data_IF_673742817184
#
_entry.id   IF_673742817184
#
_cell.length_a   1.000
_cell.length_b   1.000
_cell.length_c   1.000
_cell.angle_alpha   90.00
_cell.angle_beta   90.00
_cell.angle_gamma   90.00
#
_symmetry.space_group_name_H-M   'P 1'
#
loop_
_entity.id
_entity.type
_entity.pdbx_description
1 polymer ?
#
# COMPACT_ATOMS: atom_id res chain seq x y z
N UNK A 1 -23.25 -79.04 37.20
CA UNK A 1 -22.49 -79.71 37.00
C UNK A 1 -20.99 -78.55 36.56
N UNK A 2 -20.61 -77.97 36.73
CA UNK A 2 -19.03 -78.21 37.98
C UNK A 2 -17.94 -77.43 36.80
N UNK A 3 -16.87 -76.99 37.47
CA UNK A 3 -15.46 -76.75 37.31
C UNK A 3 -14.87 -75.99 36.18
N UNK A 4 -14.18 -74.79 36.71
CA UNK A 4 -13.18 -74.46 36.64
C UNK A 4 -11.82 -74.86 35.76
N UNK A 5 -11.19 -74.29 35.00
CA UNK A 5 -9.86 -73.74 35.28
C UNK A 5 -9.32 -72.52 33.75
N UNK A 6 -9.05 -71.50 34.51
CA UNK A 6 -8.29 -70.70 35.05
C UNK A 6 -6.24 -70.75 34.56
N UNK A 7 -5.80 -69.70 34.12
CA UNK A 7 -4.08 -68.94 33.84
C UNK A 7 -3.93 -69.25 32.56
N UNK A 8 -3.12 -68.24 32.10
CA UNK A 8 -2.04 -67.25 32.83
C UNK A 8 -1.65 -66.38 31.68
N UNK A 9 -1.80 -64.53 32.15
CA UNK A 9 -0.73 -64.23 32.34
C UNK A 9 0.85 -63.93 31.24
N UNK A 10 0.66 -62.66 31.61
CA UNK A 10 1.57 -62.00 31.36
C UNK A 10 2.49 -61.28 29.87
N UNK A 11 2.98 -60.19 30.03
CA UNK A 11 3.44 -59.63 28.96
C UNK A 11 5.49 -59.03 29.58
N UNK A 12 6.02 -58.51 28.39
CA UNK A 12 6.95 -57.67 28.76
C UNK A 12 7.84 -57.57 27.65
N UNK A 13 7.79 -56.45 26.70
CA UNK A 13 9.04 -55.75 26.18
C UNK A 13 10.47 -56.62 25.27
N UNK A 14 10.51 -55.50 24.34
CA UNK A 14 11.85 -54.81 23.82
C UNK A 14 13.18 -55.63 23.97
N UNK A 15 13.46 -55.49 23.00
CA UNK A 15 15.37 -54.75 22.28
C UNK A 15 15.54 -55.39 20.63
N UNK A 16 15.62 -54.32 19.87
CA UNK A 16 17.00 -54.48 18.97
C UNK A 16 17.87 -55.32 18.63
N UNK A 17 17.66 -55.71 17.08
CA UNK A 17 19.69 -55.71 16.36
C UNK A 17 18.99 -56.11 15.08
N UNK A 18 19.59 -55.32 13.67
CA UNK A 18 20.90 -55.05 13.11
C UNK A 18 21.05 -56.38 12.18
N UNK A 19 21.28 -55.75 10.55
CA UNK A 19 21.89 -56.49 9.84
C UNK A 19 21.90 -55.59 8.59
N UNK A 20 23.24 -54.56 7.78
CA UNK A 20 24.83 -55.02 8.22
C UNK A 20 24.71 -55.83 6.79
N UNK A 21 25.78 -54.89 5.53
CA UNK A 21 26.22 -55.32 4.69
C UNK A 21 26.35 -55.44 3.43
N UNK A 22 27.00 -55.14 2.36
CA UNK A 22 28.58 -54.58 2.51
C UNK A 22 29.22 -54.21 1.00
N UNK A 23 29.76 -52.81 0.66
CA UNK A 23 31.08 -52.91 -0.40
C UNK A 23 30.57 -52.38 -1.40
N UNK A 24 31.22 -51.12 -2.14
CA UNK A 24 32.84 -50.97 -1.74
C UNK A 24 33.26 -49.65 -2.62
N UNK A 25 33.55 -48.57 -1.91
CA UNK A 25 34.89 -47.65 -2.00
C UNK A 25 35.42 -47.03 -3.56
N UNK A 26 35.64 -45.90 -3.49
CA UNK A 26 37.48 -45.82 -3.79
C UNK A 26 36.94 -43.80 -3.34
N UNK A 27 38.40 -43.60 -2.24
CA UNK A 27 38.64 -42.38 -2.14
C UNK A 27 39.44 -41.49 -3.36
N UNK A 28 39.49 -40.00 -3.60
CA UNK A 28 40.70 -39.09 -3.27
C UNK A 28 39.97 -37.70 -2.75
N UNK A 29 40.95 -36.80 -1.36
CA UNK A 29 40.78 -36.09 -1.00
C UNK A 29 42.36 -35.51 -2.39
N UNK A 30 42.24 -33.79 -2.88
CA UNK A 30 43.22 -33.36 -2.95
C UNK A 30 43.39 -31.78 -2.14
N UNK A 31 44.01 -31.31 -1.37
CA UNK A 31 44.16 -29.71 -1.09
C UNK A 31 45.85 -29.50 -1.94
N UNK A 32 45.35 -28.35 -2.37
CA UNK A 32 47.23 -27.48 -2.19
C UNK A 32 46.92 -26.22 -2.79
N UNK A 33 47.31 -25.12 -2.53
CA UNK A 33 47.83 -24.27 -3.27
C UNK A 33 48.65 -23.93 -4.92
N UNK A 34 48.33 -23.20 -5.52
CA UNK A 34 49.42 -22.33 -6.29
C UNK A 34 48.93 -20.85 -6.79
N UNK A 35 49.31 -19.67 -6.03
CA UNK A 35 50.65 -18.84 -6.71
C UNK A 35 49.67 -18.14 -7.74
N UNK A 36 49.87 -16.87 -7.39
CA UNK A 36 49.76 -15.17 -8.39
C UNK A 36 50.39 -15.44 -9.42
N UNK A 37 50.28 -15.05 -10.33
CA UNK A 37 51.01 -13.37 -10.70
C UNK A 37 50.05 -12.26 -10.71
N UNK A 38 50.51 -11.29 -10.47
CA UNK A 38 50.42 -9.87 -10.55
C UNK A 38 50.05 -9.78 -12.14
N UNK A 39 49.14 -8.83 -12.62
CA UNK A 39 49.18 -8.13 -13.46
C UNK A 39 48.44 -6.72 -13.73
N UNK A 40 49.44 -6.16 -13.18
CA UNK A 40 48.97 -4.19 -13.17
C UNK A 40 48.64 -3.82 -14.66
N UNK A 41 47.65 -3.64 -14.27
CA UNK A 41 46.86 -2.09 -15.35
C UNK A 41 46.32 -1.38 -15.18
N UNK A 42 46.52 0.03 -14.75
CA UNK A 42 46.19 1.31 -14.48
C UNK A 42 45.41 1.38 -15.30
N UNK A 43 44.06 1.57 -14.76
CA UNK A 43 43.05 2.11 -15.52
C UNK A 43 42.85 3.83 -14.50
N UNK A 44 42.54 5.09 -14.96
CA UNK A 44 43.05 5.84 -14.93
C UNK A 44 41.95 6.47 -13.54
N UNK A 45 41.98 7.28 -12.21
CA UNK A 45 40.90 8.17 -11.65
C UNK A 45 40.66 9.27 -12.64
N UNK A 46 39.75 9.43 -13.46
CA UNK A 46 39.11 10.34 -14.03
C UNK A 46 37.59 10.68 -13.74
N UNK A 47 37.65 11.31 -12.49
CA UNK A 47 37.39 12.64 -12.54
C UNK A 47 35.74 13.01 -12.71
N UNK A 48 35.29 13.86 -11.48
CA UNK A 48 33.94 14.30 -11.32
C UNK A 48 33.35 14.74 -12.55
N UNK A 49 32.18 13.99 -12.72
CA UNK A 49 31.63 14.26 -13.81
C UNK A 49 30.98 15.35 -13.20
N UNK A 50 31.21 16.58 -14.18
CA UNK A 50 30.10 18.03 -13.79
C UNK A 50 28.49 17.75 -14.10
N UNK A 51 27.68 18.50 -12.62
CA UNK A 51 26.69 18.50 -13.17
C UNK A 51 25.81 18.59 -14.14
N UNK A 52 26.50 19.30 -15.41
CA UNK A 52 25.83 18.95 -16.48
C UNK A 52 25.79 17.66 -17.11
N UNK A 53 26.66 17.23 -17.26
CA UNK A 53 26.91 16.29 -17.85
C UNK A 53 25.65 14.84 -17.02
N UNK A 54 25.64 15.67 -16.12
CA UNK A 54 24.12 14.51 -14.85
C UNK A 54 22.83 14.61 -15.87
N UNK A 55 22.42 16.63 -15.89
CA UNK A 55 21.31 16.95 -16.25
C UNK A 55 21.38 16.78 -17.64
N UNK A 56 22.19 16.41 -18.32
CA UNK A 56 21.98 16.07 -20.10
C UNK A 56 21.76 14.71 -20.42
N UNK A 57 22.17 13.48 -19.65
CA UNK A 57 21.67 12.38 -19.22
C UNK A 57 20.15 11.84 -18.07
N UNK A 58 20.13 13.13 -17.52
CA UNK A 58 18.17 13.31 -16.84
C UNK A 58 17.65 14.15 -17.98
N UNK A 59 18.10 14.49 -19.27
CA UNK A 59 17.14 15.43 -20.27
C UNK A 59 17.11 14.50 -20.97
N UNK A 60 18.25 13.36 -21.53
CA UNK A 60 17.86 12.63 -22.56
C UNK A 60 16.22 11.39 -22.33
N UNK A 61 16.51 11.05 -20.82
CA UNK A 61 14.99 10.20 -20.55
C UNK A 61 14.05 11.06 -20.64
N UNK A 62 13.64 12.31 -20.56
CA UNK A 62 12.73 13.30 -20.58
C UNK A 62 12.59 13.42 -22.56
N UNK A 63 13.15 12.92 -22.98
CA UNK A 63 13.00 13.39 -24.71
C UNK A 63 12.56 12.09 -25.37
N UNK A 64 12.93 10.70 -24.66
CA UNK A 64 12.22 9.73 -25.15
C UNK A 64 11.03 9.29 -25.34
N UNK A 65 9.84 9.95 -24.68
CA UNK A 65 8.72 9.64 -23.89
C UNK A 65 7.02 10.68 -25.28
N UNK A 66 7.85 11.33 -26.10
CA UNK A 66 7.17 12.68 -26.32
C UNK A 66 7.20 12.22 -28.22
N UNK A 67 7.05 11.20 -28.59
CA UNK A 67 6.26 11.34 -30.29
C UNK A 67 4.81 10.43 -30.36
N UNK A 68 3.95 10.94 -29.62
CA UNK A 68 2.50 10.33 -30.29
C UNK A 68 1.73 11.60 -30.49
N UNK A 69 1.86 11.49 -32.49
CA UNK A 69 1.16 12.27 -32.94
C UNK A 69 -0.22 12.32 -32.36
N UNK A 70 -1.22 13.44 -31.63
CA UNK A 70 -2.68 13.87 -31.85
C UNK A 70 -2.60 15.10 -32.73
N UNK A 71 -3.55 15.21 -33.84
CA UNK A 71 -3.56 15.92 -34.91
C UNK A 71 -4.87 16.97 -34.41
N UNK A 72 -4.25 18.09 -33.94
CA UNK A 72 -5.32 19.59 -33.84
C UNK A 72 -5.89 19.40 -34.96
N UNK A 73 -7.29 19.63 -34.57
CA UNK A 73 -8.14 20.22 -35.77
C UNK A 73 -8.94 21.26 -34.97
N UNK A 74 -8.99 22.44 -35.60
CA UNK A 74 -9.49 23.94 -34.36
C UNK A 74 -10.97 23.19 -35.71
N UNK A 75 -12.08 24.17 -34.97
CA UNK A 75 -13.44 24.08 -35.12
C UNK A 75 -13.66 25.54 -33.83
N UNK A 76 -13.15 26.86 -34.72
CA UNK A 76 -14.29 27.95 -33.97
C UNK A 76 -15.75 27.63 -34.47
N UNK A 77 -16.63 27.74 -34.04
CA UNK A 77 -17.74 28.61 -34.11
C UNK A 77 -18.77 28.87 -32.26
N UNK A 78 -19.57 30.02 -32.51
CA UNK A 78 -20.21 30.58 -31.84
C UNK A 78 -22.17 30.59 -32.02
N UNK A 79 -22.76 30.92 -31.01
CA UNK A 79 -24.00 31.02 -31.05
C UNK A 79 -25.22 29.76 -30.65
N UNK A 80 -25.39 30.32 -28.94
CA UNK A 80 -26.92 30.36 -28.90
C UNK A 80 -28.12 29.83 -28.46
N UNK A 81 -28.60 29.87 -27.67
CA UNK A 81 -30.15 29.32 -27.43
C UNK A 81 -30.89 28.44 -26.25
N UNK A 82 -31.04 28.82 -25.03
CA UNK A 82 -32.07 28.28 -24.22
C UNK A 82 -32.35 26.85 -23.51
N UNK A 83 -32.51 26.48 -22.40
CA UNK A 83 -33.79 26.97 -21.70
C UNK A 83 -33.87 25.84 -20.30
N UNK A 84 -34.77 26.94 -19.00
CA UNK A 84 -35.45 26.21 -18.48
C UNK A 84 -35.25 26.04 -16.92
N UNK A 85 -35.80 27.29 -15.85
CA UNK A 85 -35.87 26.93 -14.82
C UNK A 85 -36.50 25.86 -14.38
N UNK A 86 -36.04 25.35 -12.81
CA UNK A 86 -36.99 24.71 -12.08
C UNK A 86 -36.24 24.84 -11.13
N UNK A 87 -37.14 25.89 -9.72
CA UNK A 87 -36.77 25.61 -8.57
C UNK A 87 -37.33 24.67 -7.65
N UNK A 88 -36.49 24.85 -6.50
CA UNK A 88 -37.15 23.63 -5.29
C UNK A 88 -37.96 24.41 -4.32
N UNK A 89 -39.04 23.65 -3.79
CA UNK A 89 -40.01 24.04 -3.06
C UNK A 89 -39.48 23.89 -1.98
N UNK A 90 -40.18 24.53 -0.36
CA UNK A 90 -40.24 24.74 0.61
C UNK A 90 -40.84 23.39 1.31
N UNK A 91 -40.55 22.85 2.15
CA UNK A 91 -41.58 22.48 3.19
C UNK A 91 -41.03 22.32 4.51
N UNK A 92 -41.68 23.16 5.54
CA UNK A 92 -41.37 23.23 6.73
C UNK A 92 -42.09 21.86 7.77
N UNK A 93 -41.20 22.36 8.98
CA UNK A 93 -42.01 22.01 10.47
C UNK A 93 -41.34 21.28 11.50
N UNK A 94 -41.53 22.19 12.28
CA UNK A 94 -41.52 21.98 13.73
C UNK A 94 -40.67 21.34 14.64
N UNK A 95 -39.95 21.76 15.71
CA UNK A 95 -39.46 21.55 17.21
C UNK A 95 -39.98 20.66 17.53
N UNK A 96 -39.15 19.98 19.08
CA UNK A 96 -39.48 20.57 20.42
C UNK A 96 -38.00 20.35 20.84
N UNK A 97 -37.79 21.21 21.77
CA UNK A 97 -36.41 21.40 22.72
C UNK A 97 -36.59 20.64 23.92
N UNK A 98 -35.66 20.31 24.24
CA UNK A 98 -35.04 19.98 25.64
C UNK A 98 -33.62 20.25 25.85
N UNK A 99 -33.50 20.90 26.71
CA UNK A 99 -32.35 22.02 27.45
C UNK A 99 -31.65 21.04 28.31
N UNK A 100 -30.68 21.39 28.57
CA UNK A 100 -29.27 20.82 29.39
C UNK A 100 -28.26 21.67 29.51
N UNK A 101 -28.37 22.51 30.52
CA UNK A 101 -27.18 23.27 30.44
C UNK A 101 -25.79 22.50 31.08
N UNK A 102 -24.52 22.78 30.43
CA UNK A 102 -23.34 22.70 31.16
C UNK A 102 -22.40 23.75 31.03
N UNK A 103 -22.02 24.93 31.57
CA UNK A 103 -21.05 25.94 31.37
C UNK A 103 -19.93 25.02 31.62
N UNK A 104 -18.61 25.06 31.10
CA UNK A 104 -17.43 25.81 31.17
C UNK A 104 -16.73 26.26 29.93
N UNK A 105 -15.72 27.36 30.58
CA UNK A 105 -15.30 28.79 29.71
C UNK A 105 -14.31 28.09 28.75
N UNK A 106 -13.58 29.02 28.35
CA UNK A 106 -12.86 28.66 26.72
C UNK A 106 -11.51 29.25 27.47
N UNK A 107 -10.62 28.10 27.45
CA UNK A 107 -9.22 28.18 27.65
C UNK A 107 -9.09 28.84 26.89
N UNK A 108 -8.05 30.31 26.77
CA UNK A 108 -7.66 30.85 25.67
C UNK A 108 -6.13 30.71 25.84
N UNK A 109 -5.37 29.29 24.97
CA UNK A 109 -3.92 29.43 25.11
C UNK A 109 -3.29 30.02 24.02
N UNK A 110 -3.12 31.45 24.00
CA UNK A 110 -2.03 32.39 23.48
C UNK A 110 -1.28 31.49 22.73
N UNK A 111 -1.99 30.83 21.75
CA UNK A 111 -0.25 30.76 20.98
C UNK A 111 0.45 32.24 20.16
N UNK A 112 1.69 32.70 20.80
CA UNK A 112 2.39 33.31 20.36
C UNK A 112 3.32 33.09 18.55
N UNK A 113 2.61 34.01 17.63
CA UNK A 113 3.22 34.06 16.48
C UNK A 113 4.18 34.27 16.41
N UNK A 114 4.94 34.05 16.37
CA UNK A 114 6.40 34.24 15.97
C UNK A 114 6.57 35.07 15.13
N UNK A 115 7.13 36.15 14.72
CA UNK A 115 7.50 36.95 13.52
C UNK A 115 8.03 36.40 12.59
N UNK A 116 7.92 36.17 11.48
CA UNK A 116 8.80 35.87 9.74
C UNK A 116 10.40 36.14 9.54
N UNK A 117 10.97 35.38 10.92
CA UNK A 117 12.56 35.13 10.52
C UNK A 117 13.17 34.77 9.61
N UNK A 118 13.44 35.03 9.08
CA UNK A 118 14.96 35.05 7.53
C UNK A 118 15.09 33.95 8.06
N UNK A 119 15.11 32.51 8.40
CA UNK A 119 15.61 31.67 8.80
C UNK A 119 16.64 30.58 7.84
N UNK A 120 17.61 31.40 7.27
CA UNK A 120 18.18 30.25 6.50
C UNK A 120 18.70 29.09 7.20
N UNK A 121 17.73 28.04 7.82
CA UNK A 121 18.84 27.11 8.04
C UNK A 121 19.19 26.10 6.81
N UNK A 122 20.65 25.98 6.61
CA UNK A 122 21.77 25.89 6.25
C UNK A 122 21.62 24.05 5.48
N UNK A 123 20.29 23.59 5.57
CA UNK A 123 20.34 22.15 4.72
C UNK A 123 19.72 22.38 3.86
N UNK A 124 19.75 21.07 2.91
CA UNK A 124 19.16 21.29 1.69
C UNK A 124 17.71 20.19 2.16
N UNK A 125 16.50 20.55 1.41
CA UNK A 125 15.56 20.10 1.24
C UNK A 125 14.72 18.48 0.15
N UNK A 126 14.33 18.08 0.73
CA UNK A 126 13.68 17.01 -0.33
C UNK A 126 12.27 17.00 0.11
N UNK A 127 11.13 16.26 -0.90
CA UNK A 127 10.09 16.22 -0.89
C UNK A 127 9.31 15.47 -2.21
N UNK A 128 8.96 14.40 -2.02
CA UNK A 128 7.60 14.15 -3.32
C UNK A 128 6.43 14.74 -3.56
N UNK A 129 6.10 14.70 -4.38
CA UNK A 129 4.41 15.22 -5.00
C UNK A 129 3.14 14.27 -3.90
N UNK A 130 2.45 15.53 -3.46
CA UNK A 130 1.13 14.61 -3.02
C UNK A 130 0.35 14.20 -4.10
N UNK A 131 0.14 13.10 -4.78
CA UNK A 131 -0.78 12.70 -6.09
C UNK A 131 -1.65 11.52 -5.94
N UNK A 132 -3.35 11.67 -5.61
CA UNK A 132 -4.36 11.04 -6.13
C UNK A 132 -4.73 10.55 -3.83
N UNK A 133 -5.01 9.63 -3.99
CA UNK A 133 -5.76 9.46 -3.09
C UNK A 133 -5.09 9.12 -2.19
N UNK A 134 -5.26 8.23 -0.78
CA UNK A 134 -4.80 7.99 0.53
C UNK A 134 -3.48 6.86 0.04
N UNK A 135 -4.26 5.76 -0.78
CA UNK A 135 -2.78 4.95 -1.01
C UNK A 135 -1.79 5.24 -1.77
N UNK A 136 -2.06 5.96 -2.49
CA UNK A 136 -0.89 6.70 -3.12
C UNK A 136 -0.19 7.77 -2.59
N UNK A 137 -0.79 8.47 -1.58
CA UNK A 137 0.03 8.94 -0.59
C UNK A 137 1.11 8.52 0.23
N UNK A 138 0.09 7.11 0.63
CA UNK A 138 0.99 5.93 0.90
C UNK A 138 2.75 5.73 0.99
N UNK A 139 2.20 5.56 -0.45
CA UNK A 139 3.39 4.99 -1.49
C UNK A 139 4.57 5.97 -1.58
N UNK A 140 3.96 7.60 -1.46
CA UNK A 140 4.69 8.91 -1.67
C UNK A 140 5.37 9.23 -0.51
N UNK A 141 4.59 8.67 0.77
CA UNK A 141 5.32 9.09 1.88
C UNK A 141 6.31 7.88 2.20
N UNK A 142 5.68 6.58 2.37
CA UNK A 142 6.91 5.41 2.48
C UNK A 142 8.30 5.36 1.59
N UNK A 143 8.06 6.13 0.47
CA UNK A 143 9.30 6.28 -0.52
C UNK A 143 10.55 7.45 -0.18
N UNK A 144 9.59 8.40 0.24
CA UNK A 144 10.18 9.55 0.85
C UNK A 144 10.74 8.99 2.15
N UNK A 145 10.39 8.70 2.97
CA UNK A 145 10.67 8.01 4.58
C UNK A 145 11.95 7.28 4.15
N UNK A 146 12.29 6.26 3.29
CA UNK A 146 12.93 5.37 2.87
C UNK A 146 14.21 5.82 2.29
N UNK A 147 14.37 6.56 1.14
CA UNK A 147 15.29 7.58 0.34
C UNK A 147 15.97 8.39 1.57
N UNK A 148 15.21 8.73 2.86
CA UNK A 148 15.79 9.94 3.80
C UNK A 148 16.60 9.54 4.86
N UNK A 149 15.87 7.97 5.15
CA UNK A 149 16.22 7.24 6.48
C UNK A 149 18.01 7.04 6.62
N UNK A 150 18.97 6.90 5.89
CA UNK A 150 20.18 7.03 6.37
C UNK A 150 21.10 8.08 5.57
N UNK A 151 21.75 8.58 6.41
CA UNK A 151 23.11 9.47 6.27
C UNK A 151 22.36 10.71 5.21
N UNK A 152 21.37 10.70 4.48
CA UNK A 152 21.25 11.93 2.93
C UNK A 152 21.35 13.16 3.54
N UNK A 153 22.34 13.84 3.46
CA UNK A 153 22.03 15.47 3.42
C UNK A 153 20.86 16.25 3.23
N UNK A 154 19.59 15.45 2.78
CA UNK A 154 18.41 15.92 2.67
C UNK A 154 17.66 16.09 4.08
N UNK A 155 17.36 17.10 4.28
CA UNK A 155 15.58 16.99 5.27
C UNK A 155 14.50 16.94 4.27
N UNK A 156 13.71 15.56 4.77
CA UNK A 156 12.42 15.75 4.08
C UNK A 156 11.43 16.07 4.77
N UNK A 157 10.22 16.24 3.59
CA UNK A 157 8.97 17.05 4.19
C UNK A 157 7.84 17.11 3.27
N UNK A 158 6.98 17.60 3.80
CA UNK A 158 4.94 17.18 3.18
C UNK A 158 4.93 18.48 2.90
N UNK A 159 4.96 18.68 1.40
CA UNK A 159 4.53 19.65 0.76
C UNK A 159 2.77 19.96 0.74
N UNK A 160 2.64 20.89 1.80
CA UNK A 160 1.46 22.13 1.59
C UNK A 160 0.47 20.81 2.59
N UNK A 161 -0.85 21.76 3.51
CA UNK A 161 -1.83 21.33 4.25
C UNK A 161 -2.61 20.45 3.63
N UNK A 162 -3.11 20.80 2.56
CA UNK A 162 -4.37 19.65 1.82
C UNK A 162 -4.07 19.11 0.97
N UNK A 163 -2.96 18.68 0.22
CA UNK A 163 -1.96 18.07 -0.52
C UNK A 163 -2.20 16.50 0.48
N UNK A 164 -1.75 16.75 1.62
CA UNK A 164 -1.55 15.07 2.36
C UNK A 164 -2.44 15.14 3.53
N UNK A 165 -3.67 15.87 3.32
CA UNK A 165 -4.47 15.67 4.20
C UNK A 165 -5.20 14.26 4.88
N UNK A 166 -5.14 13.89 3.91
CA UNK A 166 -5.89 12.71 3.97
C UNK A 166 -4.68 11.33 5.01
N UNK A 167 -3.50 11.10 4.60
CA UNK A 167 -2.64 10.55 5.20
C UNK A 167 -2.48 11.16 6.66
N UNK A 168 -2.19 12.71 7.12
CA UNK A 168 -1.99 13.33 8.34
C UNK A 168 -3.02 12.99 8.81
N UNK A 169 -4.82 13.52 8.41
CA UNK A 169 -5.47 12.54 9.41
C UNK A 169 -5.64 11.46 9.68
N UNK A 170 -5.40 10.28 8.79
CA UNK A 170 -5.01 8.95 9.26
C UNK A 170 -4.04 9.01 9.83
N UNK A 171 -3.05 9.08 9.76
CA UNK A 171 -1.80 8.24 11.25
C UNK A 171 -1.57 9.78 11.77
N UNK A 172 -2.64 10.47 12.38
CA UNK A 172 -2.54 11.86 13.09
C UNK A 172 -0.74 11.83 14.42
N UNK A 173 0.19 12.00 14.22
CA UNK A 173 1.55 12.80 14.73
C UNK A 173 1.74 11.19 14.67
N UNK A 174 2.15 10.01 14.59
CA UNK A 174 3.14 8.85 14.23
C UNK A 174 4.04 9.41 13.18
N UNK A 175 3.46 10.06 11.80
CA UNK A 175 4.48 10.41 10.80
C UNK A 175 5.28 11.06 11.43
N UNK A 176 6.62 10.72 11.09
CA UNK A 176 8.21 11.23 11.55
C UNK A 176 8.30 12.64 10.75
N UNK A 177 8.20 11.98 9.33
CA UNK A 177 7.94 13.86 8.29
C UNK A 177 6.80 14.65 8.56
N UNK A 178 7.23 15.65 8.80
CA UNK A 178 6.30 16.24 8.54
C UNK A 178 6.13 17.95 7.63
N UNK A 179 5.83 18.67 8.18
CA UNK A 179 5.68 19.88 7.35
C UNK A 179 7.14 21.13 7.75
N UNK A 180 7.18 21.21 6.95
CA UNK A 180 7.93 22.94 6.67
C UNK A 180 7.04 23.65 7.34
N UNK A 181 7.71 24.85 8.21
CA UNK A 181 6.90 26.08 8.00
C UNK A 181 7.33 27.05 6.96
N UNK A 182 8.42 26.81 6.32
CA UNK A 182 8.49 28.12 5.02
C UNK A 182 8.74 26.92 3.52
N UNK A 183 8.34 27.50 2.30
CA UNK A 183 8.73 26.93 1.27
C UNK A 183 10.39 26.95 1.13
N UNK A 184 10.76 25.76 0.16
CA UNK A 184 12.33 26.18 -0.13
C UNK A 184 12.32 26.05 -1.65
N UNK A 185 13.60 27.41 -1.84
CA UNK A 185 13.62 28.02 -3.21
C UNK A 185 14.72 27.12 -3.84
N UNK A 186 14.74 27.37 -5.53
CA UNK A 186 15.70 26.93 -6.35
C UNK A 186 15.77 25.50 -5.95
N UNK A 187 14.60 24.78 -6.14
CA UNK A 187 14.23 23.01 -6.12
C UNK A 187 14.29 22.64 -7.73
N UNK A 188 15.25 21.70 -7.67
CA UNK A 188 15.11 20.73 -9.13
C UNK A 188 13.91 19.90 -9.28
N UNK A 189 13.00 19.83 -9.81
CA UNK A 189 12.05 19.11 -9.78
C UNK A 189 12.54 18.04 -10.76
N UNK A 190 12.24 16.66 -10.53
CA UNK A 190 12.80 15.27 -11.26
C UNK A 190 11.11 14.54 -11.31
N UNK A 191 10.98 14.44 -12.81
CA UNK A 191 9.98 13.50 -13.09
C UNK A 191 10.21 12.07 -13.14
N UNK A 192 9.25 11.42 -12.71
CA UNK A 192 9.25 9.94 -12.82
C UNK A 192 7.96 9.18 -12.94
N UNK A 193 6.63 10.05 -13.27
CA UNK A 193 5.32 9.48 -13.61
C UNK A 193 5.29 8.74 -14.69
N UNK A 194 5.72 8.84 -15.51
CA UNK A 194 5.64 7.95 -16.63
C UNK A 194 6.62 6.84 -16.88
N UNK A 195 7.25 6.39 -15.65
CA UNK A 195 8.38 5.90 -16.11
C UNK A 195 8.22 4.03 -14.90
N UNK A 196 7.91 2.94 -16.07
CA UNK A 196 6.95 2.26 -15.21
C UNK A 196 8.32 1.16 -14.62
N UNK A 197 9.77 1.88 -14.46
CA UNK A 197 10.57 0.41 -14.36
C UNK A 197 11.16 0.95 -12.26
N UNK A 198 10.38 0.00 -12.01
CA UNK A 198 11.02 0.50 -10.59
C UNK A 198 12.81 0.70 -9.88
N UNK A 199 13.38 -0.33 -10.51
CA UNK A 199 14.58 -0.55 -10.33
C UNK A 199 15.32 0.60 -11.48
N UNK A 200 14.94 1.16 -12.47
CA UNK A 200 15.53 2.21 -12.70
C UNK A 200 15.15 3.66 -12.03
N UNK A 201 13.81 3.51 -11.83
CA UNK A 201 13.89 5.08 -10.74
C UNK A 201 14.61 5.18 -9.64
N UNK A 202 14.79 3.55 -8.96
CA UNK A 202 15.74 3.40 -7.51
C UNK A 202 16.54 3.91 -8.13
N UNK A 203 17.56 3.36 -8.86
CA UNK A 203 18.99 3.42 -9.56
C UNK A 203 18.99 5.30 -9.76
N UNK A 204 18.07 5.80 -10.44
CA UNK A 204 18.09 7.47 -10.37
C UNK A 204 17.84 8.26 -9.04
N UNK A 205 17.17 7.67 -8.19
CA UNK A 205 17.23 8.11 -7.19
C UNK A 205 18.16 8.34 -5.77
N UNK A 206 19.28 6.61 -6.62
CA UNK A 206 20.29 6.73 -5.49
C UNK A 206 21.72 8.29 -5.99
N UNK A 207 21.23 8.49 -7.48
CA UNK A 207 22.17 9.59 -7.73
C UNK A 207 21.39 11.25 -7.96
N UNK A 208 20.74 10.92 -6.77
CA UNK A 208 20.03 12.60 -6.96
C UNK A 208 21.29 13.56 -6.36
N UNK A 209 21.41 14.70 -6.67
CA UNK A 209 22.50 15.66 -6.41
C UNK A 209 21.99 16.46 -4.98
N UNK A 210 23.00 16.01 -4.16
CA UNK A 210 23.14 16.11 -2.56
C UNK A 210 22.95 17.84 -1.75
N UNK A 211 23.29 18.87 -3.33
CA UNK A 211 23.40 20.10 -3.22
C UNK A 211 22.16 21.03 -3.08
N UNK A 212 21.08 20.33 -3.26
CA UNK A 212 20.39 21.20 -3.94
C UNK A 212 19.14 20.91 -2.92
N UNK A 213 18.27 21.94 -2.93
CA UNK A 213 16.39 21.65 -3.15
C UNK A 213 16.10 20.69 -4.20
N UNK A 214 15.41 19.20 -3.60
CA UNK A 214 15.06 18.33 -5.08
C UNK A 214 13.42 18.53 -4.33
N UNK A 215 12.52 18.18 -5.46
CA UNK A 215 10.87 17.72 -5.42
C UNK A 215 11.44 15.88 -6.45
N UNK A 216 10.61 15.16 -6.14
CA UNK A 216 10.68 13.82 -6.82
C UNK A 216 8.94 13.66 -6.90
N UNK A 217 8.93 13.76 -8.52
CA UNK A 217 6.91 13.93 -8.83
C UNK A 217 7.05 12.08 -9.25
N UNK A 218 6.29 11.36 -8.43
CA UNK A 218 5.93 9.94 -9.04
C UNK A 218 4.98 9.92 -8.02
N UNK A 219 4.03 8.41 -8.79
CA UNK A 219 3.22 7.59 -7.88
C UNK A 219 3.88 6.74 -6.90
N UNK A 220 5.22 6.44 -7.21
CA UNK A 220 6.26 5.29 -6.19
C UNK A 220 5.59 3.96 -6.10
N UNK A 221 4.46 3.39 -6.77
CA UNK A 221 3.91 1.94 -6.52
C UNK A 221 4.41 0.92 -6.64
N UNK A 222 5.40 0.93 -5.75
CA UNK A 222 5.89 -0.31 -5.57
C UNK A 222 6.86 -0.80 -4.38
N UNK A 223 6.42 -1.88 -3.94
CA UNK A 223 7.33 -2.01 -2.84
C UNK A 223 8.92 -1.72 -2.70
N UNK A 224 9.76 -2.02 -3.46
CA UNK A 224 10.82 -2.09 -3.61
C UNK A 224 11.54 -0.09 -3.44
N UNK A 225 10.71 0.79 -3.11
CA UNK A 225 11.19 1.67 -2.68
C UNK A 225 11.48 1.78 -2.26
N UNK A 226 10.79 0.88 -0.89
CA UNK A 226 10.27 1.05 1.21
C UNK A 226 11.09 -0.21 1.03
N UNK A 227 11.42 -1.58 0.32
CA UNK A 227 12.06 -2.53 1.17
C UNK A 227 13.09 -2.41 2.20
N UNK A 228 13.76 -1.68 2.04
CA UNK A 228 15.17 -1.66 2.78
C UNK A 228 14.93 -0.71 4.37
N UNK A 229 13.55 -0.62 4.82
CA UNK A 229 13.11 0.06 5.46
C UNK A 229 11.36 -0.38 5.83
N UNK A 230 11.24 -1.72 5.03
CA UNK A 230 9.71 -2.25 5.76
C UNK A 230 9.53 -2.03 7.43
N UNK A 231 10.10 -2.51 8.13
CA UNK A 231 9.57 -2.41 9.71
C UNK A 231 9.24 -1.25 9.95
N UNK A 232 10.06 -0.22 9.40
CA UNK A 232 9.44 1.36 10.07
C UNK A 232 8.59 2.07 9.28
N UNK A 233 8.83 1.72 8.01
CA UNK A 233 7.13 1.79 7.16
C UNK A 233 6.32 1.04 8.18
N UNK A 234 6.26 -0.11 8.36
CA UNK A 234 5.22 -0.53 9.59
C UNK A 234 4.53 0.06 10.60
N UNK A 235 5.53 1.06 10.95
CA UNK A 235 5.72 1.57 12.74
C UNK A 235 5.56 2.49 12.16
N UNK A 236 5.88 3.37 11.29
CA UNK A 236 5.01 4.99 10.59
C UNK A 236 3.23 4.96 10.52
N UNK A 237 2.87 3.51 10.06
CA UNK A 237 1.50 3.59 9.96
C UNK A 237 1.07 2.92 10.96
N UNK A 238 1.12 3.01 11.79
CA UNK A 238 0.53 2.19 13.01
C UNK A 238 -0.82 3.10 13.49
N UNK A 239 -2.19 2.30 14.04
CA UNK A 239 -3.18 2.84 14.34
C UNK A 239 -2.93 2.82 15.82
N UNK A 240 -3.84 3.81 16.63
CA UNK A 240 -3.81 3.98 17.81
C UNK A 240 -4.60 2.98 18.82
N UNK A 241 -4.50 1.68 19.79
CA UNK A 241 -5.30 1.44 20.38
C UNK A 241 -6.86 1.87 20.45
N UNK A 242 -6.96 3.11 20.83
CA UNK A 242 -8.20 3.46 20.96
C UNK A 242 -9.26 3.71 19.73
N UNK A 243 -8.37 3.61 18.60
CA UNK A 243 -9.41 3.92 17.31
C UNK A 243 -9.37 2.19 16.86
N UNK A 244 -8.48 1.50 17.23
CA UNK A 244 -8.61 0.31 16.42
C UNK A 244 -9.58 -0.68 17.60
N UNK A 245 -9.82 -0.58 19.01
CA UNK A 245 -10.90 -0.47 19.64
C UNK A 245 -12.25 -0.07 19.31
N UNK A 246 -12.06 1.02 18.87
CA UNK A 246 -13.38 2.03 18.29
C UNK A 246 -13.77 1.10 16.48
N UNK A 247 -13.14 0.87 15.57
CA UNK A 247 -13.18 -0.06 14.44
C UNK A 247 -13.88 -1.44 14.62
N UNK A 248 -13.37 -2.10 15.63
CA UNK A 248 -13.75 -3.29 16.46
C UNK A 248 -14.81 -3.12 16.63
N UNK A 249 -15.73 -2.16 17.50
CA UNK A 249 -16.98 -2.25 17.80
C UNK A 249 -17.73 -1.75 16.93
N UNK A 250 -17.51 -0.96 16.03
CA UNK A 250 -17.91 -0.79 15.02
C UNK A 250 -18.08 -2.03 13.78
N UNK A 251 -17.40 -2.80 13.40
CA UNK A 251 -17.43 -4.31 13.28
C UNK A 251 -18.35 -4.98 13.56
N UNK A 252 -18.37 -5.24 15.29
CA UNK A 252 -19.06 -5.89 15.70
C UNK A 252 -20.76 -5.86 15.99
N UNK A 253 -20.76 -3.79 16.14
CA UNK A 253 -22.46 -3.43 15.86
C UNK A 253 -23.08 -4.07 14.67
N UNK A 254 -22.39 -3.97 13.42
CA UNK A 254 -23.03 -4.11 12.27
C UNK A 254 -23.35 -5.58 12.41
N UNK A 255 -22.03 -6.63 13.18
CA UNK A 255 -22.25 -8.32 13.21
C UNK A 255 -23.67 -8.55 13.59
N UNK A 256 -24.33 -9.50 13.07
CA UNK A 256 -25.61 -10.19 13.49
C UNK A 256 -25.63 -10.30 14.61
N UNK A 257 -26.60 -10.21 15.85
CA UNK A 257 -26.21 -11.08 17.22
C UNK A 257 -25.89 -12.66 17.56
N UNK A 258 -26.48 -13.42 16.67
CA UNK A 258 -26.14 -14.70 16.54
C UNK A 258 -24.85 -14.75 16.22
N UNK A 259 -24.07 -14.35 15.73
CA UNK A 259 -22.88 -14.28 15.57
C UNK A 259 -21.84 -13.53 16.42
N UNK A 260 -22.47 -12.83 17.59
CA UNK A 260 -21.89 -11.70 18.70
C UNK A 260 -20.99 -12.63 19.38
N UNK A 261 -21.03 -13.63 19.57
CA UNK A 261 -20.72 -14.39 20.99
C UNK A 261 -20.02 -15.89 20.16
N UNK A 262 -19.59 -15.80 19.14
CA UNK A 262 -18.62 -16.79 18.37
C UNK A 262 -17.41 -15.85 17.98
N UNK A 263 -16.38 -17.41 18.04
CA UNK A 263 -15.13 -17.04 17.53
C UNK A 263 -15.07 -17.12 16.00
N UNK A 264 -14.78 -16.28 15.37
CA UNK A 264 -14.83 -15.96 13.51
C UNK A 264 -13.28 -16.04 13.48
N UNK A 265 -12.70 -16.17 12.37
CA UNK A 265 -11.52 -15.68 11.73
C UNK A 265 -12.22 -14.53 10.65
N UNK A 266 -12.10 -13.53 10.81
CA UNK A 266 -12.28 -11.94 9.85
C UNK A 266 -11.53 -12.17 8.42
N UNK A 267 -12.39 -11.91 7.17
CA UNK A 267 -11.57 -12.09 5.73
C UNK A 267 -12.65 -10.47 5.52
N UNK A 268 -11.23 -9.47 5.64
CA UNK A 268 -11.75 -7.68 5.07
C UNK A 268 -12.04 -8.15 3.43
N UNK A 269 -12.78 -7.68 2.95
CA UNK A 269 -12.95 -7.49 1.27
C UNK A 269 -12.93 -6.24 1.11
N UNK A 270 -12.19 -5.68 0.18
CA UNK A 270 -12.27 -4.41 -0.21
C UNK A 270 -12.62 -4.76 -1.78
N UNK A 271 -13.75 -4.13 -2.02
CA UNK A 271 -14.50 -3.51 -3.69
C UNK A 271 -14.20 -2.46 -4.35
N UNK A 272 -13.14 -2.19 -5.22
CA UNK A 272 -12.95 -1.14 -5.68
C UNK A 272 -13.80 -1.20 -7.40
N UNK A 273 -14.63 -0.18 -7.57
CA UNK A 273 -15.32 -0.37 -8.30
C UNK A 273 -15.78 1.13 -9.45
N UNK A 274 -16.43 1.97 -8.71
CA UNK A 274 -17.36 3.23 -9.02
C UNK A 274 -15.95 4.04 -10.51
N UNK A 275 -14.37 3.94 -9.51
CA UNK A 275 -13.23 4.41 -10.31
C UNK A 275 -12.87 3.93 -11.51
N UNK A 276 -13.29 2.70 -11.99
CA UNK A 276 -12.24 1.49 -12.46
C UNK A 276 -13.46 1.45 -13.94
N UNK A 277 -14.77 1.68 -13.79
CA UNK A 277 -15.34 1.25 -14.71
C UNK A 277 -15.57 2.59 -15.37
N UNK A 278 -15.35 3.55 -15.66
CA UNK A 278 -15.22 4.86 -16.53
C UNK A 278 -14.82 4.75 -17.59
N UNK A 279 -15.13 5.12 -18.74
CA UNK A 279 -14.53 4.87 -20.33
C UNK A 279 -13.12 4.84 -19.86
N UNK A 280 -12.41 6.02 -19.20
CA UNK A 280 -11.19 6.47 -19.51
C UNK A 280 -10.33 5.59 -18.95
N UNK A 281 -10.79 4.71 -17.96
CA UNK A 281 -9.80 3.89 -17.56
C UNK A 281 -9.79 2.46 -18.19
N UNK A 282 -10.91 2.00 -18.62
CA UNK A 282 -11.06 0.99 -19.18
C UNK A 282 -10.17 1.36 -20.72
N UNK A 283 -10.23 2.35 -21.33
CA UNK A 283 -9.76 2.64 -22.39
C UNK A 283 -8.01 2.96 -22.40
N UNK A 284 -7.48 2.93 -20.93
CA UNK A 284 -6.36 3.18 -20.28
C UNK A 284 -5.67 1.30 -20.16
N UNK A 285 -6.93 0.96 -20.12
CA UNK A 285 -6.53 -0.85 -20.03
C UNK A 285 -6.38 -1.06 -19.05
N UNK A 286 -7.35 -0.25 -17.68
CA UNK A 286 -7.40 -1.37 -16.78
C UNK A 286 -8.39 -1.63 -16.07
N UNK A 287 -8.70 -2.93 -15.03
CA UNK A 287 -9.18 -4.11 -15.06
C UNK A 287 -9.73 -3.73 -13.81
N UNK A 288 -11.51 -4.74 -13.83
CA UNK A 288 -11.98 -4.27 -12.44
C UNK A 288 -11.98 -5.67 -12.20
N UNK A 289 -11.56 -6.32 -11.03
CA UNK A 289 -12.11 -7.84 -10.84
C UNK A 289 -13.54 -8.05 -11.10
N UNK A 290 -13.86 -9.32 -11.81
CA UNK A 290 -15.08 -9.99 -12.01
C UNK A 290 -15.86 -9.82 -10.90
N UNK A 291 -17.26 -10.73 -10.30
CA UNK A 291 -17.63 -10.94 -9.57
C UNK A 291 -17.28 -12.15 -9.46
N UNK A 292 -16.87 -12.95 -10.01
CA UNK A 292 -16.38 -14.78 -10.03
C UNK A 292 -15.08 -14.85 -9.06
N UNK A 293 -13.96 -13.30 -9.28
CA UNK A 293 -12.72 -13.60 -8.23
C UNK A 293 -13.31 -13.67 -7.14
N UNK A 294 -14.16 -12.53 -6.74
CA UNK A 294 -14.63 -12.61 -5.23
C UNK A 294 -15.09 -13.83 -5.18
N UNK A 295 -15.91 -14.58 -5.39
CA UNK A 295 -16.47 -15.51 -4.98
C UNK A 295 -15.42 -16.86 -4.41
N UNK A 296 -14.19 -16.86 -5.65
CA UNK A 296 -13.07 -17.72 -5.73
C UNK A 296 -12.20 -17.33 -5.11
N UNK A 297 -12.51 -16.00 -4.45
CA UNK A 297 -11.43 -15.78 -3.13
C UNK A 297 -12.43 -15.97 -1.75
N UNK A 298 -13.40 -15.70 -1.66
CA UNK A 298 -14.20 -16.08 -0.40
C UNK A 298 -14.46 -17.63 -0.05
N UNK A 299 -14.82 -18.74 -1.51
CA UNK A 299 -14.47 -19.79 -1.04
C UNK A 299 -12.92 -20.53 -0.45
N UNK A 300 -12.11 -19.96 -1.06
CA UNK A 300 -10.79 -20.04 -0.79
C UNK A 300 -10.78 -20.61 1.07
N UNK A 301 -11.44 -19.13 1.33
CA UNK A 301 -11.23 -19.11 2.84
C UNK A 301 -12.27 -20.13 3.65
N UNK A 302 -13.11 -19.92 2.81
CA UNK A 302 -14.02 -21.07 3.60
C UNK A 302 -14.13 -22.45 3.69
N UNK A 303 -13.11 -23.05 2.86
CA UNK A 303 -12.47 -24.05 2.52
C UNK A 303 -11.46 -24.60 3.73
N UNK A 304 -10.88 -23.38 4.29
CA UNK A 304 -9.54 -23.02 5.30
C UNK A 304 -10.06 -23.42 6.54
N UNK A 305 -11.09 -22.52 6.77
CA UNK A 305 -11.94 -22.09 7.72
C UNK A 305 -13.35 -22.81 8.72
N UNK A 306 -14.11 -23.32 9.20
CA UNK A 306 -15.30 -23.88 9.14
C UNK A 306 -16.20 -22.19 9.65
N UNK A 307 -15.51 -21.04 10.42
CA UNK A 307 -16.51 -19.72 10.53
C UNK A 307 -15.31 -18.39 10.15
N UNK A 308 -16.23 -18.30 9.11
CA UNK A 308 -15.36 -17.33 8.14
C UNK A 308 -16.45 -16.09 8.27
N UNK A 309 -16.35 -14.65 9.32
CA UNK A 309 -16.45 -13.52 8.87
C UNK A 309 -16.02 -12.62 8.13
N UNK A 310 -16.86 -12.32 6.38
CA UNK A 310 -16.63 -11.31 5.42
C UNK A 310 -16.79 -9.79 5.86
N UNK A 311 -15.70 -9.06 5.98
CA UNK A 311 -16.00 -7.39 6.27
C UNK A 311 -15.97 -7.13 5.34
N UNK A 312 -16.74 -6.59 4.81
CA UNK A 312 -16.77 -5.17 3.33
C UNK A 312 -16.89 -4.22 3.22
N UNK A 313 -15.90 -3.82 2.67
CA UNK A 313 -15.26 -2.22 2.50
C UNK A 313 -15.62 -1.91 0.45
N UNK A 314 -16.06 -1.21 0.39
CA UNK A 314 -16.38 -1.07 -0.71
C UNK A 314 -16.78 0.74 -1.37
N UNK A 315 -16.29 1.27 -2.87
CA UNK A 315 -17.09 2.65 -2.93
C UNK A 315 -18.34 2.63 -3.89
N UNK A 316 -18.58 0.97 -3.74
CA UNK A 316 -20.20 0.69 -4.45
C UNK A 316 -20.99 -0.27 -3.60
N UNK A 317 -21.25 0.42 -1.99
CA UNK A 317 -21.97 -0.92 -0.95
C UNK A 317 -23.08 -1.52 -1.87
N UNK A 318 -24.10 -0.60 -2.99
CA UNK A 318 -25.38 -1.32 -2.83
C UNK A 318 -24.36 -2.43 -4.09
N UNK A 319 -23.81 -2.23 -4.94
CA UNK A 319 -23.20 -3.56 -5.81
C UNK A 319 -22.79 -4.68 -4.75
N UNK A 320 -21.94 -4.29 -3.85
CA UNK A 320 -21.48 -5.20 -3.11
C UNK A 320 -22.61 -6.17 -2.21
N UNK A 321 -23.28 -5.39 -1.82
CA UNK A 321 -24.75 -6.01 -1.40
C UNK A 321 -25.71 -6.10 -2.00
N UNK A 322 -25.51 -6.14 -3.37
CA UNK A 322 -25.99 -7.16 -3.98
C UNK A 322 -25.64 -8.46 -4.70
N UNK A 323 -24.37 -8.56 -5.07
CA UNK A 323 -23.59 -9.66 -5.31
C UNK A 323 -22.88 -10.09 -4.66
N UNK A 324 -22.21 -9.97 -3.65
CA UNK A 324 -21.56 -10.62 -2.66
C UNK A 324 -22.64 -11.12 -1.70
N UNK A 325 -22.12 -12.74 -1.15
CA UNK A 325 -23.29 -13.46 -0.24
C UNK A 325 -22.65 -14.49 0.25
N UNK A 326 -22.40 -13.94 1.59
CA UNK A 326 -22.43 -15.71 2.77
C UNK A 326 -22.87 -15.72 3.87
N UNK A 327 -23.29 -16.95 4.72
CA UNK A 327 -23.91 -16.77 5.67
C UNK A 327 -23.16 -15.95 6.87
N UNK A 328 -21.69 -15.60 6.84
CA UNK A 328 -21.35 -14.65 7.89
C UNK A 328 -20.80 -13.05 6.93
N UNK A 329 -21.72 -12.35 6.83
CA UNK A 329 -20.83 -10.85 6.12
C UNK A 329 -21.83 -9.96 6.48
N UNK A 330 -20.58 -8.80 6.84
CA UNK A 330 -20.62 -7.88 7.42
C UNK A 330 -20.54 -6.47 6.04
N UNK A 331 -21.66 -5.44 5.85
CA UNK A 331 -21.01 -4.45 4.99
C UNK A 331 -20.80 -3.23 6.30
N UNK A 332 -19.81 -2.66 5.94
CA UNK A 332 -19.47 -1.01 6.87
C UNK A 332 -19.13 -0.51 6.09
N UNK A 333 -19.98 0.59 5.95
CA UNK A 333 -20.07 1.88 5.49
C UNK A 333 -18.96 2.73 6.58
N UNK A 334 -17.90 3.33 5.88
CA UNK A 334 -16.91 4.13 7.19
C UNK A 334 -16.26 4.98 6.22
N UNK A 335 -15.50 5.85 7.16
CA UNK A 335 -14.45 6.50 6.71
C UNK A 335 -13.25 6.03 5.74
N UNK A 336 -12.75 6.30 5.03
CA UNK A 336 -11.44 5.78 3.95
C UNK A 336 -10.33 5.10 5.43
N UNK A 337 -9.98 5.93 5.72
CA UNK A 337 -9.24 5.44 7.32
C UNK A 337 -9.45 4.18 8.35
N UNK A 338 -11.11 4.47 8.31
CA UNK A 338 -11.89 3.52 8.91
C UNK A 338 -12.45 2.72 8.07
N UNK A 339 -11.56 2.59 6.84
CA UNK A 339 -11.92 1.08 6.01
C UNK A 339 -10.41 0.33 6.34
N UNK A 340 -9.47 1.11 6.08
CA UNK A 340 -8.09 0.76 5.85
C UNK A 340 -8.21 0.28 7.21
N UNK A 341 -8.28 0.59 8.18
CA UNK A 341 -7.80 -0.07 9.72
C UNK A 341 -8.88 -1.11 9.76
N UNK A 342 -9.93 -0.99 9.41
CA UNK A 342 -10.95 -2.24 9.23
C UNK A 342 -10.31 -3.58 8.17
N UNK A 343 -9.91 -3.24 7.48
CA UNK A 343 -9.52 -4.62 6.28
C UNK A 343 -7.79 -5.00 7.22
N UNK A 344 -7.53 -3.93 7.55
CA UNK A 344 -5.81 -4.26 8.37
C UNK A 344 -5.85 -4.93 9.47
N UNK A 345 -6.71 -5.05 10.08
CA UNK A 345 -7.47 -5.43 11.77
C UNK A 345 -7.97 -7.22 11.28
N UNK A 346 -8.38 -7.90 9.92
CA UNK A 346 -8.74 -8.57 9.72
C UNK A 346 -7.45 -9.43 9.72
N UNK A 347 -7.86 -10.87 9.85
CA UNK A 347 -7.38 -12.22 9.91
C UNK A 347 -6.63 -11.77 8.15
N UNK A 348 -7.53 -12.01 7.58
CA UNK A 348 -7.24 -12.25 6.04
C UNK A 348 -7.33 -11.01 5.31
N UNK A 349 -6.96 -10.87 4.24
CA UNK A 349 -7.87 -10.07 2.99
C UNK A 349 -8.18 -10.50 1.98
N UNK A 350 -9.10 -10.21 0.85
CA UNK A 350 -9.53 -10.29 0.08
C UNK A 350 -9.26 -8.84 -1.37
N UNK A 351 -8.34 -8.13 -1.40
CA UNK A 351 -8.12 -6.97 -2.54
C UNK A 351 -8.47 -6.69 -3.48
N UNK A 352 -9.30 -5.71 -4.06
CA UNK A 352 -9.22 -5.72 -5.46
C UNK A 352 -8.35 -5.11 -6.41
N UNK A 353 -7.91 -4.36 -7.80
CA UNK A 353 -6.86 -3.39 -7.59
C UNK A 353 -6.91 -1.88 -7.02
N UNK A 354 -5.70 -1.74 -7.57
CA UNK A 354 -5.07 0.03 -6.98
C UNK A 354 -4.52 0.17 -5.68
N UNK A 355 -4.45 1.34 -5.07
CA UNK A 355 -3.05 1.23 -4.25
C UNK A 355 -3.73 1.11 -2.75
N UNK A 356 -5.03 1.78 -2.41
CA UNK A 356 -5.91 1.35 -0.91
C UNK A 356 -6.06 -0.49 -0.78
N UNK A 357 -6.55 -0.95 -1.82
CA UNK A 357 -6.07 -2.62 -1.60
C UNK A 357 -4.74 -2.96 -1.76
N UNK A 358 -3.81 -2.74 -1.92
CA UNK A 358 -2.68 -2.91 -1.89
C UNK A 358 -2.43 -2.62 -0.23
N UNK A 359 -2.32 -1.23 -0.06
CA UNK A 359 -2.06 -1.20 1.20
C UNK A 359 -3.26 -1.94 2.47
N UNK A 360 -4.38 -1.87 2.11
CA UNK A 360 -5.07 -3.34 2.73
C UNK A 360 -4.05 -4.64 3.54
N UNK A 361 -3.74 -4.82 2.00
CA UNK A 361 -3.08 -6.70 2.05
C UNK A 361 -1.75 -6.27 2.81
N UNK A 362 -0.87 -4.97 2.82
CA UNK A 362 0.21 -4.58 3.52
C UNK A 362 0.14 -4.66 4.93
N UNK A 363 -0.99 -4.08 5.62
CA UNK A 363 -1.24 -4.30 6.66
C UNK A 363 -1.69 -5.84 7.29
N UNK A 364 -2.17 -6.91 6.51
CA UNK A 364 -2.80 -7.32 7.14
C UNK A 364 -1.51 -8.50 7.25
N UNK A 365 -1.27 -9.54 8.55
CA UNK A 365 -0.44 -10.19 8.97
C UNK A 365 -0.98 -11.71 8.24
N UNK A 366 -1.46 -12.10 7.97
CA UNK A 366 -1.95 -13.43 7.33
C UNK A 366 -2.33 -12.89 5.75
N UNK A 367 -2.92 -13.76 5.29
CA UNK A 367 -2.97 -14.29 3.70
C UNK A 367 -4.29 -13.42 2.88
N UNK A 368 -3.10 -12.39 1.78
CA UNK A 368 -3.72 -11.43 1.19
C UNK A 368 -4.06 -11.97 -0.24
N UNK A 369 -5.42 -12.28 -0.47
CA UNK A 369 -6.01 -12.66 -2.07
C UNK A 369 -5.62 -11.18 -2.78
N UNK A 370 -5.10 -11.90 -4.21
CA UNK A 370 -5.40 -10.45 -5.14
C UNK A 370 -5.35 -10.91 -6.42
N UNK A 371 -6.43 -10.14 -7.36
CA UNK A 371 -6.68 -10.82 -8.26
C UNK A 371 -5.48 -10.68 -9.33
N UNK A 372 -5.28 -12.03 -9.85
CA UNK A 372 -3.69 -12.22 -10.51
C UNK A 372 -4.08 -12.30 -11.87
N UNK A 373 -5.14 -11.61 -12.71
CA UNK A 373 -4.71 -11.15 -14.00
C UNK A 373 -4.42 -9.73 -13.64
N UNK A 374 -3.48 -9.54 -14.92
CA UNK A 374 -2.54 -8.12 -14.58
C UNK A 374 -3.50 -7.54 -16.12
N UNK A 375 -3.55 -6.34 -16.52
CA UNK A 375 -3.70 -5.53 -17.89
C UNK A 375 -2.54 -5.92 -19.04
N UNK A 376 -3.35 -5.97 -20.29
CA UNK A 376 -2.61 -6.32 -21.42
C UNK A 376 -1.38 -5.66 -21.23
N UNK A 377 -0.12 -6.28 -21.52
CA UNK A 377 1.10 -5.43 -21.46
C UNK A 377 1.33 -4.26 -22.70
N UNK A 378 0.58 -4.23 -23.75
CA UNK A 378 0.86 -2.92 -24.52
C UNK A 378 -0.07 -1.27 -24.25
N UNK A 379 -1.26 -1.74 -23.12
CA UNK A 379 -2.20 -0.80 -22.43
C UNK A 379 -1.21 0.06 -21.80
N UNK A 380 -1.86 1.19 -21.39
CA UNK A 380 -1.18 2.01 -20.30
C UNK A 380 -1.03 1.43 -19.33
N UNK A 381 -1.89 0.62 -18.50
CA UNK A 381 -2.12 0.08 -17.30
C UNK A 381 -1.09 -0.85 -17.51
N UNK A 382 -0.91 -1.90 -18.11
CA UNK A 382 -0.34 -3.22 -18.28
C UNK A 382 1.18 -2.33 -18.61
N UNK A 383 1.54 -1.52 -19.29
CA UNK A 383 3.44 -0.89 -18.88
C UNK A 383 3.27 -0.12 -17.51
N UNK A 384 2.57 0.46 -16.90
CA UNK A 384 2.77 0.17 -15.70
C UNK A 384 2.58 -0.96 -14.52
N UNK A 385 2.69 -2.11 -14.62
CA UNK A 385 2.30 -2.74 -14.03
C UNK A 385 3.34 -4.01 -14.69
N UNK A 386 3.67 -3.84 -15.67
CA UNK A 386 4.95 -4.66 -16.29
C UNK A 386 5.84 -4.65 -15.46
N UNK A 387 6.80 -5.47 -15.36
CA UNK A 387 8.11 -6.10 -14.55
C UNK A 387 7.62 -6.65 -12.66
N UNK A 388 6.14 -6.59 -12.32
CA UNK A 388 5.74 -7.59 -10.91
C UNK A 388 6.03 -6.64 -9.58
N UNK A 389 6.45 -5.20 -9.89
CA UNK A 389 7.02 -4.98 -8.56
C UNK A 389 5.89 -4.56 -8.05
N UNK A 390 4.95 -4.20 -8.09
CA UNK A 390 3.25 -4.25 -7.26
C UNK A 390 3.72 -5.47 -5.93
N UNK A 391 3.60 -6.70 -6.67
CA UNK A 391 3.43 -7.42 -5.44
C UNK A 391 4.42 -7.53 -4.71
N UNK A 392 4.78 -7.74 -3.23
CA UNK A 392 5.86 -7.69 -2.39
C UNK A 392 6.01 -9.33 -2.33
N UNK A 393 7.46 -9.84 -2.12
CA UNK A 393 7.43 -10.66 -1.98
C UNK A 393 6.93 -11.18 -0.63
N UNK A 394 6.31 -12.98 -0.62
CA UNK A 394 5.97 -13.26 0.55
C UNK A 394 7.07 -13.29 2.02
N UNK A 395 6.69 -13.03 2.91
CA UNK A 395 7.42 -12.86 4.04
C UNK A 395 6.82 -13.11 5.54
N UNK A 396 7.58 -13.14 6.77
CA UNK A 396 6.69 -13.67 8.25
C UNK A 396 5.72 -12.93 8.36
N UNK A 397 5.01 -11.91 7.78
CA UNK A 397 3.97 -10.85 7.93
C UNK A 397 3.18 -11.34 7.07
N UNK A 398 3.12 -11.16 5.74
CA UNK A 398 2.12 -11.22 4.92
C UNK A 398 2.63 -12.18 3.66
N UNK A 399 1.58 -13.29 3.33
CA UNK A 399 1.31 -14.26 2.29
C UNK A 399 0.56 -13.63 0.95
N UNK A 400 0.94 -13.81 -0.21
CA UNK A 400 -0.11 -12.78 -1.28
C UNK A 400 -0.46 -13.94 -2.28
N UNK A 401 -1.32 -14.25 -2.60
CA UNK A 401 -2.10 -15.14 -3.30
C UNK A 401 -2.48 -15.02 -4.19
N UNK A 402 -2.83 -15.19 -5.45
CA UNK A 402 -3.07 -14.84 -6.44
C UNK A 402 -4.42 -15.94 -6.76
N UNK A 403 -5.33 -15.06 -7.01
CA UNK A 403 -6.84 -15.88 -7.37
C UNK A 403 -7.58 -15.06 -9.17
N UNK A 404 -7.70 -15.94 -10.33
CA UNK A 404 -7.98 -15.26 -11.52
C UNK A 404 -10.17 -15.47 -11.54
#
# INVERSE_FOLDING_TARGET
MSRRRRSAKDGYTTRRRLFAGLLCVIFVSFSMLFILPLINQHIPIVGVSSSKSIERELKKINTNSIQGKVRRERVNNSDDFSSSTISPREESSASPEMGGDFNSEPMTSKTEEAAPGNMSSAGVYITVNSKGKLGNQMFQYATLYCLTKTNSPWTPYLKGKKSYFNLLKTFRGRLTIGRLAFTPTDVLTINVMENPNADAVLEMLKRLPTDRNITVMGYFQSYKFFDGCRDDIRSQFDFSDAWKRSVQRQVWRNTPPSLQDVSHIRVGIHVRRTSMIISEKLDMGYISPPLDYFRHAMEHFRSLYDRVLFVVAGDDVDWCKANLRAEYIVFVQSSVANDLLMLGLSEHVITSVGTFSWWAGWFNSGTTVYYGLLPENDTYAGKLYANNSYIPPDDEFNHWLAIV
#
